data_IF_166540543632
#
_entry.id   IF_166540543632
#
_cell.length_a   1.000
_cell.length_b   1.000
_cell.length_c   1.000
_cell.angle_alpha   90.00
_cell.angle_beta   90.00
_cell.angle_gamma   90.00
#
_symmetry.space_group_name_H-M   'P 1'
#
loop_
_entity.id
_entity.type
_entity.pdbx_description
1 polymer ?
#
# COMPACT_ATOMS: atom_id res chain seq x y z
N UNK A 1 7.48 21.32 17.51
CA UNK A 1 5.96 21.58 16.80
C UNK A 1 5.74 20.33 15.69
N UNK A 2 5.21 19.69 16.10
CA UNK A 2 4.30 18.47 15.67
C UNK A 2 4.35 18.43 14.48
N UNK A 3 5.18 17.68 13.73
CA UNK A 3 5.73 17.47 11.90
C UNK A 3 4.50 16.66 11.89
N UNK A 4 3.11 17.02 11.70
CA UNK A 4 2.42 15.95 11.02
C UNK A 4 1.98 15.40 9.36
N UNK A 5 2.82 14.69 9.55
CA UNK A 5 3.08 13.79 8.18
C UNK A 5 2.21 13.04 7.64
N UNK A 6 1.54 14.11 6.91
CA UNK A 6 0.04 13.66 6.03
C UNK A 6 0.40 12.07 5.50
N UNK A 7 -0.25 10.92 6.24
CA UNK A 7 0.21 9.46 5.84
C UNK A 7 -0.12 9.53 4.39
N UNK A 8 0.42 8.36 3.51
CA UNK A 8 -0.09 7.95 2.73
C UNK A 8 -0.92 7.02 2.80
N UNK A 9 -1.35 6.59 4.11
CA UNK A 9 -2.42 5.71 4.58
C UNK A 9 -3.47 6.18 4.28
N UNK A 10 -4.20 7.55 4.90
CA UNK A 10 -5.73 8.07 4.39
C UNK A 10 -6.23 7.57 3.13
N UNK A 11 -5.70 7.50 2.54
CA UNK A 11 -6.09 7.13 0.98
C UNK A 11 -6.72 5.84 0.72
N UNK A 12 -5.57 4.87 1.13
CA UNK A 12 -5.46 3.47 1.26
C UNK A 12 -6.96 2.90 2.53
N UNK A 13 -6.35 3.49 3.93
CA UNK A 13 -7.75 3.15 4.74
C UNK A 13 -8.92 3.49 3.98
N UNK A 14 -8.86 4.84 3.26
CA UNK A 14 -10.46 5.24 3.11
C UNK A 14 -11.11 4.37 1.92
N UNK A 15 -10.23 3.68 1.14
CA UNK A 15 -10.87 2.79 0.00
C UNK A 15 -10.79 1.51 0.39
N UNK A 16 -10.08 1.11 1.68
CA UNK A 16 -10.21 -0.17 2.25
C UNK A 16 -11.47 -0.66 3.03
N UNK A 17 -12.19 0.98 4.11
CA UNK A 17 -13.03 0.83 4.59
C UNK A 17 -14.17 0.88 3.38
N UNK A 18 -14.49 1.65 2.42
CA UNK A 18 -15.33 1.44 1.38
C UNK A 18 -15.61 0.09 0.95
N UNK A 19 -14.41 -0.93 0.60
CA UNK A 19 -14.60 -2.00 -0.34
C UNK A 19 -15.47 -2.67 1.04
N UNK A 20 -14.67 -2.46 2.51
CA UNK A 20 -15.62 -3.25 3.40
C UNK A 20 -16.63 -3.32 3.60
N UNK A 21 -17.09 -2.24 3.77
CA UNK A 21 -18.92 -1.64 3.71
C UNK A 21 -19.56 -2.08 2.19
N UNK A 22 -18.39 -2.13 1.07
CA UNK A 22 -19.48 -2.31 -0.13
C UNK A 22 -19.82 -3.95 -0.12
N UNK A 23 -18.63 -4.51 0.29
CA UNK A 23 -18.92 -6.01 0.64
C UNK A 23 -19.90 -6.40 1.85
N UNK A 24 -20.02 -5.65 2.78
CA UNK A 24 -21.38 -5.49 3.71
C UNK A 24 -22.78 -5.38 2.75
N UNK A 25 -22.59 -4.49 2.22
CA UNK A 25 -24.34 -4.69 1.22
C UNK A 25 -24.11 -5.26 0.23
N UNK A 26 -22.85 -6.27 -0.30
CA UNK A 26 -23.17 -7.18 -0.87
C UNK A 26 -24.09 -8.33 -0.39
N UNK A 27 -23.53 -8.91 0.73
CA UNK A 27 -23.64 -9.67 1.59
C UNK A 27 -25.24 -9.62 2.14
N UNK A 28 -25.56 -8.32 3.17
CA UNK A 28 -27.21 -7.89 2.94
C UNK A 28 -28.11 -8.06 1.88
N UNK A 29 -27.71 -7.67 0.83
CA UNK A 29 -28.37 -7.60 0.00
C UNK A 29 -28.87 -9.38 -0.56
N UNK A 30 -27.44 -10.10 -0.96
CA UNK A 30 -27.69 -11.62 -1.30
C UNK A 30 -28.65 -12.21 0.06
N UNK A 31 -28.07 -11.80 1.54
CA UNK A 31 -29.13 -12.18 2.75
C UNK A 31 -30.34 -12.19 2.05
N UNK A 32 -30.91 -10.79 2.08
CA UNK A 32 -32.06 -10.35 1.36
C UNK A 32 -32.91 -11.16 0.24
N UNK A 33 -32.13 -11.49 -0.55
CA UNK A 33 -32.63 -12.10 -2.05
C UNK A 33 -32.95 -13.63 -1.35
N UNK A 34 -31.90 -14.36 -0.74
CA UNK A 34 -32.26 -15.73 -0.40
C UNK A 34 -33.05 -15.73 1.04
N UNK A 35 -33.30 -14.42 1.80
CA UNK A 35 -34.42 -14.69 2.62
C UNK A 35 -35.89 -14.82 2.44
N UNK A 36 -35.94 -13.87 1.20
CA UNK A 36 -37.04 -13.69 0.64
C UNK A 36 -37.66 -15.04 -0.20
N UNK A 37 -37.19 -15.93 -1.12
CA UNK A 37 -37.35 -17.33 -1.15
C UNK A 37 -37.75 -17.92 0.02
N UNK A 38 -37.14 -17.90 0.86
CA UNK A 38 -38.02 -18.35 2.33
C UNK A 38 -39.05 -17.90 2.64
N UNK A 39 -39.45 -16.75 2.40
CA UNK A 39 -40.89 -16.03 2.90
C UNK A 39 -41.75 -16.41 2.18
N UNK A 40 -41.30 -16.58 0.90
CA UNK A 40 -42.83 -16.72 -0.25
C UNK A 40 -43.41 -18.33 0.09
N UNK A 41 -42.83 -19.30 0.95
CA UNK A 41 -43.05 -20.40 1.49
C UNK A 41 -44.00 -20.64 3.12
N UNK A 42 -44.19 -19.18 3.51
CA UNK A 42 -44.32 -19.31 4.72
C UNK A 42 -46.33 -19.09 4.26
N UNK A 43 -46.48 -19.34 5.40
CA UNK A 43 -48.54 -19.25 5.30
C UNK A 43 -48.91 -17.53 5.13
N UNK A 44 -48.08 -17.00 5.82
CA UNK A 44 -47.90 -15.41 5.94
C UNK A 44 -48.18 -14.68 4.37
N UNK A 45 -47.36 -15.11 3.60
CA UNK A 45 -46.92 -14.77 2.27
C UNK A 45 -48.26 -15.59 1.56
N UNK A 46 -48.69 -16.87 1.51
CA UNK A 46 -49.36 -17.23 0.94
C UNK A 46 -50.87 -16.57 0.90
N UNK A 47 -51.61 -16.09 2.38
CA UNK A 47 -52.42 -15.57 2.82
C UNK A 47 -52.20 -13.85 2.21
N UNK A 48 -51.07 -12.96 1.96
CA UNK A 48 -50.66 -11.91 1.67
C UNK A 48 -51.47 -12.31 -0.01
N UNK A 49 -50.57 -13.31 -0.84
CA UNK A 49 -51.09 -13.93 -1.83
C UNK A 49 -52.43 -13.88 -2.26
N UNK A 50 -53.56 -14.36 -1.53
CA UNK A 50 -54.43 -14.53 -1.70
C UNK A 50 -55.60 -12.99 -1.28
N UNK A 51 -54.56 -12.24 -0.62
CA UNK A 51 -55.21 -10.81 -0.60
C UNK A 51 -55.45 -9.91 -1.77
N UNK A 52 -54.16 -10.44 -2.58
CA UNK A 52 -53.94 -9.69 -3.40
C UNK A 52 -54.69 -9.56 -5.03
N UNK A 53 -54.91 -11.66 -4.76
CA UNK A 53 -55.70 -12.46 -5.62
C UNK A 53 -56.95 -11.87 -5.79
N UNK A 54 -57.36 -11.92 -4.60
CA UNK A 54 -58.98 -10.92 -4.28
C UNK A 54 -59.30 -9.90 -4.41
N UNK A 55 -58.34 -8.72 -4.84
CA UNK A 55 -57.92 -7.20 -4.71
C UNK A 55 -59.21 -6.59 -6.32
N UNK A 56 -60.49 -5.63 -6.08
CA UNK A 56 -60.48 -5.41 -6.85
C UNK A 56 -60.36 -4.50 -7.89
N UNK A 57 -58.90 -4.36 -7.69
CA UNK A 57 -58.13 -3.42 -8.43
C UNK A 57 -57.40 -4.16 -9.80
N UNK A 58 -57.52 -5.28 -9.85
CA UNK A 58 -57.44 -6.12 -10.78
C UNK A 58 -58.61 -6.75 -11.62
N UNK A 59 -58.29 -6.53 -12.71
CA UNK A 59 -59.48 -7.26 -13.49
C UNK A 59 -60.12 -8.28 -13.87
N UNK A 60 -59.35 -9.22 -13.33
CA UNK A 60 -58.89 -10.52 -13.12
C UNK A 60 -58.07 -11.43 -12.10
N UNK A 61 -58.68 -12.52 -11.60
CA UNK A 61 -57.88 -12.98 -10.76
C UNK A 61 -56.03 -13.42 -11.43
N UNK A 62 -56.39 -13.71 -12.90
CA UNK A 62 -55.29 -14.23 -13.88
C UNK A 62 -54.40 -13.08 -13.74
N UNK A 63 -54.97 -11.96 -14.26
CA UNK A 63 -54.08 -10.39 -14.04
C UNK A 63 -53.27 -10.17 -12.52
N UNK A 64 -53.74 -10.44 -11.64
CA UNK A 64 -53.45 -10.45 -10.09
C UNK A 64 -52.40 -11.28 -10.24
N UNK A 65 -52.25 -12.97 -10.59
CA UNK A 65 -51.15 -13.46 -10.60
C UNK A 65 -50.26 -13.57 -11.40
N UNK A 66 -50.39 -12.95 -12.55
CA UNK A 66 -48.86 -12.55 -13.56
C UNK A 66 -48.22 -11.11 -13.25
N UNK A 67 -49.42 -10.14 -12.31
CA UNK A 67 -48.64 -9.43 -11.70
C UNK A 67 -47.45 -10.12 -10.41
N UNK A 68 -48.22 -10.73 -9.37
CA UNK A 68 -47.61 -11.52 -8.55
C UNK A 68 -46.28 -12.02 -9.21
N UNK A 69 -46.40 -12.81 -9.83
CA UNK A 69 -45.11 -14.00 -10.74
C UNK A 69 -44.13 -12.83 -11.48
N UNK A 70 -44.69 -11.70 -11.96
CA UNK A 70 -43.62 -10.44 -12.80
C UNK A 70 -43.22 -10.01 -11.76
N UNK A 71 -43.83 -9.48 -10.61
CA UNK A 71 -42.72 -8.77 -9.54
C UNK A 71 -41.69 -9.78 -8.65
N UNK A 72 -42.23 -10.95 -8.28
CA UNK A 72 -41.29 -12.00 -7.79
C UNK A 72 -40.26 -12.20 -8.99
N UNK A 73 -40.39 -12.61 -9.71
CA UNK A 73 -39.42 -13.11 -10.31
C UNK A 73 -38.25 -11.72 -10.82
N UNK A 74 -38.97 -10.59 -11.06
CA UNK A 74 -38.71 -9.39 -11.34
C UNK A 74 -37.31 -8.87 -9.92
N UNK A 75 -37.59 -9.12 -9.04
CA UNK A 75 -37.32 -8.57 -7.69
C UNK A 75 -35.84 -9.61 -7.65
N UNK A 76 -36.19 -10.64 -7.62
CA UNK A 76 -34.93 -12.13 -7.87
C UNK A 76 -33.87 -11.06 -9.07
N UNK A 77 -34.38 -11.19 -10.20
CA UNK A 77 -33.00 -10.55 -11.52
C UNK A 77 -32.64 -9.78 -11.01
N UNK A 78 -33.55 -8.75 -10.49
CA UNK A 78 -33.10 -6.97 -10.90
C UNK A 78 -31.89 -6.90 -8.97
N UNK A 79 -32.36 -7.67 -8.30
CA UNK A 79 -31.41 -8.11 -6.79
C UNK A 79 -29.84 -9.06 -6.91
N UNK A 80 -29.84 -9.90 -8.49
CA UNK A 80 -28.82 -10.62 -8.63
C UNK A 80 -28.01 -9.52 -9.67
N UNK A 81 -28.42 -8.45 -10.31
CA UNK A 81 -27.86 -7.73 -11.36
C UNK A 81 -27.47 -6.87 -10.42
N UNK A 82 -27.98 -6.34 -9.55
CA UNK A 82 -27.27 -5.73 -8.40
C UNK A 82 -26.44 -6.30 -7.09
N UNK A 83 -26.72 -7.20 -7.36
CA UNK A 83 -25.27 -7.49 -6.52
C UNK A 83 -23.76 -7.80 -7.90
N UNK A 84 -24.20 -8.29 -9.23
CA UNK A 84 -23.19 -8.74 -9.78
C UNK A 84 -22.56 -6.92 -10.05
N UNK A 85 -23.48 -6.03 -10.02
CA UNK A 85 -23.01 -4.41 -10.81
C UNK A 85 -22.17 -4.43 -9.21
N UNK A 86 -22.33 -4.66 -8.02
CA UNK A 86 -21.61 -4.14 -7.04
C UNK A 86 -20.40 -5.19 -6.40
N UNK A 87 -20.58 -6.21 -6.78
CA UNK A 87 -19.02 -7.08 -7.25
C UNK A 87 -17.82 -6.43 -8.80
N UNK A 88 -18.75 -5.88 -9.42
CA UNK A 88 -17.87 -5.68 -10.35
C UNK A 88 -17.55 -4.06 -9.88
N UNK A 89 -17.79 -3.17 -8.96
CA UNK A 89 -17.24 -2.24 -8.11
C UNK A 89 -16.22 -2.39 -7.47
N UNK A 90 -16.69 -3.62 -6.43
CA UNK A 90 -15.10 -4.25 -5.49
C UNK A 90 -14.56 -4.30 -6.30
N UNK A 91 -13.96 -5.43 -7.38
CA UNK A 91 -12.98 -5.24 -8.55
C UNK A 91 -12.42 -3.82 -8.94
N UNK A 92 -13.00 -2.90 -9.33
CA UNK A 92 -12.19 -1.56 -9.77
C UNK A 92 -12.12 -1.34 -8.12
N UNK A 93 -12.59 -1.11 -7.39
CA UNK A 93 -12.01 -0.52 -5.80
C UNK A 93 -10.38 -0.68 -5.20
N UNK A 94 -10.72 -2.61 -5.46
CA UNK A 94 -9.28 -3.00 -5.34
C UNK A 94 -8.18 -2.65 -6.30
N UNK A 95 -8.91 -2.63 -7.69
CA UNK A 95 -7.57 -2.24 -8.63
C UNK A 95 -6.69 -0.55 -8.18
N UNK A 96 -7.96 0.37 -7.89
CA UNK A 96 -8.17 1.53 -7.73
C UNK A 96 -6.26 1.40 -6.52
N UNK A 97 -6.79 0.70 -5.39
CA UNK A 97 -5.56 0.38 -4.00
C UNK A 97 -4.67 0.16 -4.82
N UNK A 98 -4.51 -1.17 -6.09
CA UNK A 98 -3.38 -1.52 -6.62
C UNK A 98 -2.70 -0.68 -7.42
N UNK A 99 -3.24 -0.04 -7.83
CA UNK A 99 -2.95 0.98 -8.53
C UNK A 99 -1.92 2.36 -7.44
N UNK A 100 -2.31 2.58 -6.32
CA UNK A 100 -2.11 3.44 -5.93
C UNK A 100 -0.88 2.82 -4.83
N UNK A 101 -0.57 1.63 -4.43
CA UNK A 101 0.33 0.81 -4.00
C UNK A 101 1.48 1.18 -5.06
N UNK A 102 1.38 0.98 -5.93
CA UNK A 102 2.91 0.70 -7.23
C UNK A 102 3.11 2.14 -7.25
N UNK A 103 2.82 3.28 -6.31
CA UNK A 103 3.22 4.73 -6.99
C UNK A 103 3.23 5.34 -8.05
N UNK A 104 2.64 4.27 -9.41
CA UNK A 104 1.99 4.86 -10.82
C UNK A 104 2.27 5.72 -11.17
N UNK A 105 0.36 5.85 -10.90
CA UNK A 105 -0.46 7.39 -11.26
C UNK A 105 -0.91 7.34 -10.48
N UNK A 106 -1.52 8.09 -8.92
CA UNK A 106 -2.59 8.67 -8.10
C UNK A 106 -3.70 8.79 -8.73
N UNK A 107 -3.67 9.52 -10.09
CA UNK A 107 -4.42 10.05 -10.78
C UNK A 107 -5.26 9.06 -11.48
N UNK A 108 -5.23 7.87 -12.01
CA UNK A 108 -5.53 6.76 -12.40
C UNK A 108 -6.41 6.05 -11.01
N UNK A 109 -5.54 5.90 -10.14
CA UNK A 109 -6.46 5.45 -9.16
C UNK A 109 -8.32 5.93 -8.78
N UNK A 110 -7.79 7.71 -8.96
CA UNK A 110 -9.06 8.35 -8.82
C UNK A 110 -9.94 8.49 -9.33
N UNK A 111 -9.62 7.99 -10.72
CA UNK A 111 -10.77 7.42 -12.35
C UNK A 111 -11.26 6.25 -11.59
N UNK A 112 -10.49 5.22 -10.94
CA UNK A 112 -11.37 3.86 -10.89
C UNK A 112 -11.81 4.20 -9.68
N UNK A 113 -11.84 4.65 -8.85
CA UNK A 113 -12.25 5.02 -7.76
C UNK A 113 -13.76 5.85 -8.00
N UNK A 114 -13.74 6.94 -8.88
CA UNK A 114 -15.06 7.24 -9.41
C UNK A 114 -16.08 6.58 -9.91
N UNK A 115 -15.28 5.44 -10.80
CA UNK A 115 -16.05 4.08 -11.47
C UNK A 115 -16.60 3.62 -11.14
N UNK A 116 -16.01 2.84 -10.01
CA UNK A 116 -16.04 2.22 -8.69
C UNK A 116 -17.52 2.82 -8.03
N UNK A 117 -17.59 4.19 -7.61
CA UNK A 117 -18.37 4.76 -7.06
C UNK A 117 -19.98 4.90 -7.83
N UNK A 118 -19.83 4.71 -8.94
CA UNK A 118 -20.81 4.84 -10.06
C UNK A 118 -21.02 3.36 -9.89
N UNK A 119 -20.75 2.33 -10.03
CA UNK A 119 -21.28 1.09 -10.21
C UNK A 119 -21.74 0.64 -8.65
N UNK A 120 -21.41 1.18 -7.77
CA UNK A 120 -21.82 1.50 -6.14
C UNK A 120 -23.30 1.93 -5.57
N UNK A 121 -23.76 2.95 -6.96
CA UNK A 121 -25.05 3.84 -6.80
C UNK A 121 -24.30 4.78 -6.10
N UNK A 122 -25.15 5.84 -7.06
CA UNK A 122 -25.01 7.16 -7.07
C UNK A 122 -25.47 7.84 -5.74
N UNK A 123 -25.78 7.32 -4.64
CA UNK A 123 -26.37 7.64 -3.38
C UNK A 123 -26.01 6.70 -2.45
N UNK A 124 -25.88 5.57 -2.53
CA UNK A 124 -25.11 4.40 -1.42
C UNK A 124 -24.03 4.84 -0.31
N UNK A 125 -24.12 4.75 0.60
CA UNK A 125 -23.08 5.15 1.55
C UNK A 125 -21.44 4.97 0.91
N UNK A 126 -21.33 3.27 0.62
CA UNK A 126 -20.34 2.94 -0.23
C UNK A 126 -19.79 3.53 -1.23
N UNK A 127 -20.44 4.52 -2.11
CA UNK A 127 -20.25 5.32 -3.12
C UNK A 127 -19.65 6.47 -2.96
N UNK A 128 -20.34 7.11 -1.42
CA UNK A 128 -19.97 8.49 -1.02
C UNK A 128 -18.57 7.83 -0.14
N UNK A 129 -18.17 7.12 0.34
CA UNK A 129 -17.03 6.50 0.75
C UNK A 129 -15.80 6.32 -0.30
N UNK A 130 -16.15 5.94 -1.67
CA UNK A 130 -15.52 6.12 -3.09
C UNK A 130 -15.04 7.30 -3.57
N UNK A 131 -16.71 8.30 -3.99
CA UNK A 131 -16.58 9.95 -4.21
C UNK A 131 -15.05 10.38 -3.81
N UNK A 132 -15.09 10.04 -2.29
CA UNK A 132 -14.21 10.60 -1.27
C UNK A 132 -13.31 10.24 -1.66
N UNK A 133 -12.68 9.09 -1.60
CA UNK A 133 -11.26 8.34 -2.14
C UNK A 133 -10.63 9.13 -3.36
N UNK A 134 -11.43 8.60 -4.48
CA UNK A 134 -11.50 9.71 -5.32
C UNK A 134 -11.23 11.38 -5.35
N UNK A 135 -11.66 11.96 -5.03
CA UNK A 135 -11.52 13.65 -4.45
C UNK A 135 -10.16 13.59 -3.98
N UNK A 136 -9.82 12.83 -2.65
CA UNK A 136 -8.77 12.70 -2.09
C UNK A 136 -6.85 12.21 -3.26
N UNK A 137 -7.53 11.74 -4.00
CA UNK A 137 -6.37 10.89 -5.19
C UNK A 137 -6.27 12.30 -6.10
N UNK A 138 -7.09 13.04 -6.45
CA UNK A 138 -6.96 14.33 -7.32
C UNK A 138 -7.01 15.70 -6.83
N UNK A 139 -6.91 15.81 -5.40
CA UNK A 139 -7.04 16.97 -4.98
C UNK A 139 -5.39 16.83 -4.53
N UNK A 140 -4.89 15.87 -4.40
CA UNK A 140 -3.51 15.45 -3.25
C UNK A 140 -2.79 16.26 -4.58
N UNK A 141 -2.41 17.59 -5.17
CA UNK A 141 -1.12 17.84 -5.59
C UNK A 141 -0.38 16.46 -5.52
N UNK A 142 0.28 16.19 -6.65
CA UNK A 142 0.99 14.77 -6.14
C UNK A 142 2.18 15.79 -5.76
N UNK A 143 2.53 15.21 -4.85
CA UNK A 143 4.07 15.00 -4.55
C UNK A 143 4.32 13.69 -5.00
N UNK A 144 4.75 13.90 -6.47
CA UNK A 144 5.99 13.73 -7.22
C UNK A 144 7.18 13.88 -5.74
N UNK A 145 7.76 13.12 -5.74
CA UNK A 145 8.87 12.92 -5.36
C UNK A 145 9.39 14.29 -6.45
N UNK A 146 9.13 15.57 -6.53
CA UNK A 146 10.47 15.90 -6.16
C UNK A 146 11.57 15.32 -4.97
N UNK A 147 12.00 14.33 -5.73
CA UNK A 147 13.27 14.01 -5.04
C UNK A 147 13.67 14.43 -3.75
N UNK A 148 13.36 13.03 -2.75
CA UNK A 148 13.61 12.69 -2.04
C UNK A 148 14.08 11.49 -2.35
N UNK A 149 14.60 11.32 -4.07
CA UNK A 149 16.44 11.49 -4.27
C UNK A 149 16.72 12.47 -3.42
N UNK A 150 16.85 12.05 -1.90
CA UNK A 150 18.09 12.89 -1.68
C UNK A 150 18.83 13.04 -2.84
N UNK A 151 19.41 14.02 -3.34
CA UNK A 151 20.56 13.76 -4.11
C UNK A 151 21.77 12.40 -3.48
N UNK A 152 21.75 11.69 -4.08
CA UNK A 152 22.82 10.84 -3.29
C UNK A 152 23.44 11.88 -2.99
N UNK A 153 24.02 11.89 -1.42
CA UNK A 153 25.05 12.72 -0.11
C UNK A 153 26.22 11.77 -0.52
N UNK A 154 26.71 11.75 -1.68
CA UNK A 154 28.20 11.23 -2.20
C UNK A 154 28.88 12.61 -2.15
N UNK A 155 28.03 13.44 -1.22
CA UNK A 155 29.36 14.70 -0.70
C UNK A 155 29.43 13.91 0.37
N UNK A 156 28.84 13.15 1.12
CA UNK A 156 29.28 12.38 2.34
C UNK A 156 30.55 11.48 2.30
N UNK A 157 30.28 10.42 1.16
CA UNK A 157 31.25 9.21 1.20
C UNK A 157 32.34 9.88 0.43
N UNK A 158 32.82 10.79 -0.37
CA UNK A 158 33.89 11.49 -0.59
C UNK A 158 35.01 12.13 0.36
N UNK A 159 34.75 12.07 1.40
CA UNK A 159 34.69 13.06 2.53
C UNK A 159 35.69 11.95 3.54
N UNK A 160 34.61 10.92 3.67
CA UNK A 160 34.83 9.72 4.53
C UNK A 160 36.17 9.27 3.51
N UNK A 161 36.16 9.02 2.33
CA UNK A 161 37.08 7.96 1.45
C UNK A 161 38.50 9.02 1.64
N UNK A 162 38.51 10.18 1.17
CA UNK A 162 39.45 11.15 1.80
C UNK A 162 40.30 11.58 2.70
N UNK A 163 39.22 10.89 3.55
CA UNK A 163 39.90 11.25 5.49
C UNK A 163 40.69 9.75 5.53
N UNK A 164 40.31 8.52 4.88
CA UNK A 164 40.39 7.09 5.72
C UNK A 164 41.65 7.03 4.62
N UNK A 165 41.43 7.43 3.77
CA UNK A 165 43.16 7.17 2.30
C UNK A 165 44.06 8.10 3.32
N UNK A 166 44.12 9.25 3.52
CA UNK A 166 44.58 10.40 4.11
C UNK A 166 45.50 9.80 5.61
N UNK A 167 44.38 9.31 6.90
CA UNK A 167 45.14 8.37 8.10
C UNK A 167 45.71 7.36 7.42
N UNK A 168 45.00 6.89 6.60
CA UNK A 168 45.82 5.16 6.19
C UNK A 168 47.32 5.80 5.18
N UNK A 169 47.34 6.84 5.01
CA UNK A 169 48.73 7.17 4.29
C UNK A 169 49.52 7.38 5.82
N UNK A 170 49.12 8.68 6.15
CA UNK A 170 49.97 8.83 7.64
C UNK A 170 50.36 7.64 8.89
N UNK A 171 49.51 6.96 8.76
CA UNK A 171 49.33 5.33 8.95
C UNK A 171 50.53 4.75 8.82
N UNK A 172 50.87 4.97 7.59
CA UNK A 172 52.06 4.21 6.70
C UNK A 172 53.33 4.67 6.41
N UNK A 173 52.80 5.91 6.70
CA UNK A 173 54.24 6.92 6.81
C UNK A 173 55.34 6.84 8.48
N UNK A 174 54.35 6.33 9.08
CA UNK A 174 54.90 6.47 10.66
C UNK A 174 54.99 5.36 10.79
N UNK A 175 54.73 4.27 10.01
CA UNK A 175 55.21 3.01 10.28
C UNK A 175 56.91 2.52 9.05
N UNK A 176 56.61 3.33 8.18
CA UNK A 176 58.04 3.58 7.43
C UNK A 176 58.89 4.39 8.36
N UNK A 177 58.17 5.47 9.00
CA UNK A 177 59.68 6.31 9.30
C UNK A 177 60.22 5.64 10.76
N UNK A 178 59.52 4.67 11.61
CA UNK A 178 59.45 3.57 12.50
C UNK A 178 60.15 2.35 12.31
N UNK A 179 60.36 2.33 10.82
CA UNK A 179 60.97 1.19 10.57
C UNK A 179 62.55 1.63 10.01
N UNK A 180 62.74 2.75 9.49
CA UNK A 180 63.90 3.17 9.27
C UNK A 180 64.88 3.25 10.78
N UNK A 181 63.95 4.47 11.58
CA UNK A 181 64.49 4.44 13.00
C UNK A 181 65.58 2.84 13.62
N UNK A 182 64.41 1.84 13.13
CA UNK A 182 64.99 0.84 13.93
C UNK A 182 65.97 -0.07 13.09
N UNK A 183 66.03 0.61 11.27
CA UNK A 183 67.24 -0.28 10.75
C UNK A 183 67.78 0.62 11.42
N UNK A 184 68.03 1.99 11.50
CA UNK A 184 69.40 2.93 12.14
C UNK A 184 69.87 2.25 13.58
N UNK A 185 69.01 2.09 14.29
CA UNK A 185 69.21 1.53 15.36
C UNK A 185 69.81 0.25 15.40
N UNK A 186 69.18 -0.60 14.41
CA UNK A 186 69.93 -1.95 14.14
C UNK A 186 71.97 -1.34 14.06
N UNK A 187 71.66 -0.80 12.97
CA UNK A 187 73.20 -0.55 12.65
C UNK A 187 74.15 0.25 13.02
N UNK A 188 73.53 1.17 13.77
CA UNK A 188 73.96 1.54 15.26
C UNK A 188 74.53 0.51 16.17
N UNK A 189 73.68 -0.42 16.44
CA UNK A 189 74.35 -1.75 17.33
C UNK A 189 75.21 -2.66 16.73
N UNK A 190 75.25 -2.91 15.09
CA UNK A 190 76.21 -3.63 14.72
C UNK A 190 77.64 -3.10 14.51
N UNK A 191 77.75 -1.75 14.22
CA UNK A 191 78.19 -0.79 14.25
C UNK A 191 79.36 -0.57 15.38
N UNK A 192 78.55 -0.28 16.73
CA UNK A 192 78.96 -0.68 18.18
C UNK A 192 79.30 -1.84 18.24
N UNK A 193 79.04 -3.38 18.05
CA UNK A 193 79.52 -4.56 18.36
C UNK A 193 80.66 -4.53 17.23
N UNK A 194 80.68 -4.30 16.04
CA UNK A 194 82.02 -4.29 15.12
C UNK A 194 83.31 -3.75 15.86
N UNK A 195 82.91 -2.23 16.45
CA UNK A 195 84.05 -1.32 17.41
C UNK A 195 84.79 -2.15 18.75
N UNK A 196 83.38 -2.62 19.57
CA UNK A 196 83.97 -3.49 20.39
C UNK A 196 84.12 -4.97 20.03
N UNK A 197 84.56 -5.39 18.92
CA UNK A 197 84.94 -6.66 18.32
C UNK A 197 86.52 -6.43 17.88
N UNK A 198 86.73 -5.20 17.55
CA UNK A 198 88.17 -4.59 17.07
C UNK A 198 89.28 -4.44 18.59
N UNK A 199 88.56 -4.40 19.90
CA UNK A 199 89.35 -3.50 20.88
C UNK A 199 90.20 -4.92 21.89
N UNK A 200 89.23 -5.93 21.22
CA UNK A 200 89.48 -7.85 21.79
C UNK A 200 90.79 -8.41 21.47
N UNK A 201 91.31 -7.74 19.88
CA UNK A 201 92.35 -8.10 19.81
C UNK A 201 93.90 -7.44 20.06
N UNK A 202 93.73 -6.85 21.12
CA UNK A 202 95.20 -6.19 21.70
C UNK A 202 95.09 -7.13 23.38
N UNK A 203 95.13 -8.32 23.77
CA UNK A 203 95.89 -8.82 24.47
C UNK A 203 97.05 -9.30 24.67
N UNK A 204 98.21 -8.23 25.05
CA UNK A 204 99.44 -8.66 25.50
C UNK A 204 99.42 -9.78 26.05
N UNK A 205 100.20 -10.89 25.59
CA UNK A 205 101.21 -12.12 26.15
C UNK A 205 101.90 -11.79 27.43
#
# INVERSE_FOLDING_TARGET
MNNGVVSRGAEKTLGIIGIIFNLLTIALLAIGILSFDNVQNTAEFQDFEQEVLNDSTFASPEDAQLFLDTFISSFSIIGWVLVAVLAISTVLAILAIANLRNNRNPKAAGVLFIIAGLFAGLLSLTSILFYIAAIMCFVRKGTRRDDYQAPRDDFGSRNGDAKLKEEQRIREEERIRQEERLREEEQRRQNDNLLHKDDDTYRPL
#
